data_IF_709511629227
#
_entry.id   IF_709511629227
#
_cell.length_a   1.000
_cell.length_b   1.000
_cell.length_c   1.000
_cell.angle_alpha   90.00
_cell.angle_beta   90.00
_cell.angle_gamma   90.00
#
_symmetry.space_group_name_H-M   'P 1'
#
loop_
_entity.id
_entity.type
_entity.pdbx_description
1 polymer ?
#
# COMPACT_ATOMS: atom_id res chain seq x y z
N UNK A 1 -16.78 12.64 13.53
CA UNK A 1 -16.12 11.81 13.27
C UNK A 1 -15.43 10.98 14.62
N UNK A 2 -15.77 10.18 14.62
CA UNK A 2 -15.66 9.26 15.63
C UNK A 2 -13.97 8.44 15.07
N UNK A 3 -13.23 8.62 15.94
CA UNK A 3 -11.46 8.51 15.95
C UNK A 3 -11.07 7.15 14.73
N UNK A 4 -10.91 7.67 13.54
CA UNK A 4 -10.47 6.61 12.73
C UNK A 4 -9.38 6.04 13.17
N UNK A 5 -8.71 6.44 13.44
CA UNK A 5 -7.53 5.73 13.88
C UNK A 5 -7.48 4.67 14.88
N UNK A 6 -8.42 4.72 15.57
CA UNK A 6 -8.65 3.68 16.99
C UNK A 6 -9.72 2.82 16.81
N UNK A 7 -10.09 2.36 15.18
CA UNK A 7 -11.40 1.67 14.68
C UNK A 7 -11.10 0.43 14.62
N UNK A 8 -9.51 0.22 14.14
CA UNK A 8 -9.18 -1.07 14.09
C UNK A 8 -9.65 -1.62 13.42
N UNK A 9 -10.34 -1.46 11.74
CA UNK A 9 -10.59 -1.84 10.94
C UNK A 9 -10.06 -2.05 9.43
N UNK A 10 -9.51 -3.26 8.80
CA UNK A 10 -8.37 -3.61 7.88
C UNK A 10 -8.90 -3.47 6.65
N UNK A 11 -8.39 -2.85 5.64
CA UNK A 11 -9.01 -2.84 4.01
C UNK A 11 -9.16 -4.50 4.15
N UNK A 12 -10.32 -4.90 2.81
CA UNK A 12 -10.26 -6.22 2.58
C UNK A 12 -9.47 -6.28 1.36
N UNK A 13 -8.46 -6.10 1.24
CA UNK A 13 -7.56 -6.91 -0.29
C UNK A 13 -6.11 -7.32 0.56
N UNK A 14 -5.78 -7.89 -0.18
CA UNK A 14 -4.10 -8.18 0.10
C UNK A 14 -3.64 -6.98 -1.14
N UNK A 15 -3.06 -6.08 -0.79
CA UNK A 15 -2.30 -4.82 -1.32
C UNK A 15 -1.13 -5.49 -1.62
N UNK A 16 -0.19 -4.85 -2.54
CA UNK A 16 1.08 -5.59 -2.93
C UNK A 16 1.75 -4.20 -2.88
N UNK A 17 2.71 -3.55 -2.48
CA UNK A 17 3.73 -2.38 -2.85
C UNK A 17 5.11 -2.89 -3.57
N UNK A 18 5.33 -2.72 -4.75
CA UNK A 18 6.66 -3.13 -5.08
C UNK A 18 7.87 -2.12 -5.05
N UNK A 19 9.01 -2.55 -4.49
CA UNK A 19 10.28 -1.90 -4.35
C UNK A 19 11.40 -2.29 -4.70
N UNK A 20 12.34 -1.77 -4.38
CA UNK A 20 14.27 -2.74 -5.07
C UNK A 20 14.97 -2.91 -4.07
N UNK A 21 15.43 -4.10 -4.00
CA UNK A 21 16.84 -4.07 -3.64
C UNK A 21 17.51 -3.75 -3.89
N UNK A 22 18.80 -3.00 -2.75
CA UNK A 22 19.74 -1.81 -3.57
C UNK A 22 21.26 -3.15 -2.45
N UNK A 23 22.48 -2.34 -3.33
CA UNK A 23 23.30 -3.22 -3.34
C UNK A 23 23.84 -3.71 -1.62
N UNK A 24 23.77 -2.14 -0.99
CA UNK A 24 24.59 -1.90 0.09
C UNK A 24 23.73 -1.72 1.14
N UNK A 25 22.04 -2.30 1.41
CA UNK A 25 21.33 -2.05 2.24
C UNK A 25 20.61 -3.60 2.27
N UNK A 26 20.08 -3.95 4.13
CA UNK A 26 19.44 -5.21 4.39
C UNK A 26 18.31 -4.81 5.17
N UNK A 27 17.95 -3.04 5.06
CA UNK A 27 17.10 -2.88 5.74
C UNK A 27 16.18 -1.80 4.89
N UNK A 28 14.74 -2.33 4.65
CA UNK A 28 14.04 -2.10 4.00
C UNK A 28 12.91 -1.08 4.54
N UNK A 29 12.01 0.60 3.92
CA UNK A 29 11.42 0.92 4.77
C UNK A 29 10.21 0.13 4.37
N UNK A 30 9.08 -0.31 5.34
CA UNK A 30 7.75 -0.65 5.36
C UNK A 30 7.09 0.33 4.71
N UNK A 31 6.13 0.27 3.67
CA UNK A 31 5.37 1.15 3.05
C UNK A 31 4.24 1.64 4.04
N UNK A 32 3.88 3.08 3.75
CA UNK A 32 2.96 3.67 5.27
C UNK A 32 2.05 3.14 5.33
N UNK A 33 1.29 3.02 4.20
CA UNK A 33 -0.26 2.26 4.18
C UNK A 33 -0.57 0.55 5.23
N UNK A 34 0.43 0.00 5.03
CA UNK A 34 0.36 -1.24 5.78
C UNK A 34 0.53 -1.38 7.31
N UNK A 35 -0.48 -2.17 8.02
CA UNK A 35 -0.58 -2.54 8.84
C UNK A 35 -0.03 -3.80 9.44
N UNK A 36 -0.24 -4.37 8.24
CA UNK A 36 0.59 -6.01 8.65
C UNK A 36 1.20 -6.38 7.39
N UNK A 37 2.09 -7.72 7.66
CA UNK A 37 2.62 -7.72 6.17
C UNK A 37 2.33 -9.25 6.24
N UNK A 38 1.99 -9.74 5.49
CA UNK A 38 1.59 -11.07 5.27
C UNK A 38 3.36 -11.77 4.15
N UNK A 39 3.72 -11.60 3.55
CA UNK A 39 5.04 -12.15 3.23
C UNK A 39 5.70 -11.09 2.46
N UNK A 40 6.99 -11.44 2.12
CA UNK A 40 8.28 -10.78 0.98
C UNK A 40 7.75 -11.24 0.15
N UNK A 41 8.12 -10.86 -1.28
CA UNK A 41 8.21 -12.03 -2.82
C UNK A 41 9.25 -11.50 -3.71
N UNK A 42 10.40 -12.05 -4.19
CA UNK A 42 11.41 -11.65 -4.93
C UNK A 42 11.10 -11.82 -6.34
N UNK A 43 11.52 -10.60 -7.01
CA UNK A 43 11.08 -11.00 -8.94
C UNK A 43 12.45 -11.24 -9.43
N UNK A 44 12.16 -12.14 -10.22
CA UNK A 44 12.74 -13.12 -11.22
C UNK A 44 13.96 -12.31 -11.95
N UNK A 45 13.31 -10.90 -12.12
CA UNK A 45 14.21 -10.42 -13.10
C UNK A 45 14.34 -8.56 -12.99
N UNK A 46 15.45 -7.87 -13.09
CA UNK A 46 15.74 -6.63 -12.69
C UNK A 46 14.96 -5.59 -13.57
N UNK A 47 14.00 -4.93 -13.22
CA UNK A 47 12.80 -3.96 -13.82
C UNK A 47 13.90 -2.90 -14.62
N UNK A 48 14.86 -2.49 -14.25
CA UNK A 48 15.61 -1.63 -14.99
C UNK A 48 16.58 -2.62 -16.47
N UNK A 49 15.32 -3.81 -16.96
CA UNK A 49 16.05 -4.50 -17.88
C UNK A 49 14.32 -4.77 -18.64
N UNK A 50 13.95 -4.05 -18.14
CA UNK A 50 11.82 -4.55 -18.87
C UNK A 50 12.15 -4.32 -19.87
N UNK A 51 11.00 -5.00 -20.26
CA UNK A 51 10.27 -4.03 -21.98
C UNK A 51 9.48 -3.27 -21.45
N UNK A 52 9.32 -2.37 -22.45
CA UNK A 52 8.18 -1.00 -22.23
C UNK A 52 6.86 -1.26 -22.72
N UNK A 53 5.59 -0.67 -22.92
CA UNK A 53 4.66 -0.80 -23.03
C UNK A 53 4.74 0.95 -22.99
N UNK A 54 4.46 1.15 -24.39
CA UNK A 54 3.58 2.81 -24.59
C UNK A 54 2.26 2.67 -24.01
N UNK A 55 2.08 4.03 -22.92
CA UNK A 55 0.90 4.63 -22.69
C UNK A 55 0.22 5.05 -23.20
N UNK A 56 0.37 5.85 -24.16
CA UNK A 56 -0.54 6.86 -25.30
C UNK A 56 0.13 7.76 -24.54
N UNK A 57 0.40 8.42 -23.39
CA UNK A 57 0.49 9.97 -22.55
C UNK A 57 1.56 9.79 -22.62
N UNK A 58 1.95 11.74 -22.34
CA UNK A 58 3.22 12.01 -22.85
C UNK A 58 3.19 12.77 -21.81
N UNK A 59 4.43 13.43 -21.07
CA UNK A 59 4.79 15.12 -20.38
C UNK A 59 4.10 16.05 -21.04
N UNK A 60 3.46 17.01 -20.38
CA UNK A 60 2.80 17.82 -20.78
C UNK A 60 3.38 19.23 -20.88
N UNK A 61 4.49 19.14 -19.88
CA UNK A 61 6.00 19.44 -19.73
C UNK A 61 7.61 19.50 -19.49
N UNK A 62 8.44 20.32 -19.99
CA UNK A 62 9.68 20.10 -19.93
C UNK A 62 9.98 19.05 -18.24
N UNK A 63 10.94 18.46 -18.25
CA UNK A 63 11.02 18.20 -16.58
C UNK A 63 12.88 18.72 -16.55
N UNK A 64 13.02 19.61 -16.27
CA UNK A 64 14.23 21.00 -16.14
C UNK A 64 14.96 20.64 -14.94
N UNK A 65 14.58 20.37 -13.81
CA UNK A 65 15.22 19.54 -12.70
C UNK A 65 15.20 18.14 -12.37
N UNK A 66 16.33 17.58 -12.00
CA UNK A 66 16.49 16.29 -11.63
C UNK A 66 16.28 16.14 -9.71
N UNK A 67 15.41 17.14 -9.66
CA UNK A 67 14.98 17.39 -7.91
C UNK A 67 13.62 17.24 -8.06
N UNK A 68 12.86 17.46 -9.46
CA UNK A 68 11.18 17.55 -9.42
C UNK A 68 10.29 16.22 -8.66
N UNK A 69 9.61 16.88 -7.98
CA UNK A 69 8.68 15.83 -7.63
C UNK A 69 7.18 15.61 -8.27
N UNK A 70 6.95 16.92 -8.91
CA UNK A 70 5.57 17.05 -9.18
C UNK A 70 5.75 17.47 -11.10
N UNK A 71 5.32 15.99 -11.72
CA UNK A 71 5.46 16.35 -13.33
C UNK A 71 3.67 16.62 -13.92
N UNK A 72 3.89 17.55 -15.01
CA UNK A 72 3.10 17.69 -15.62
C UNK A 72 2.44 16.37 -16.75
N UNK A 73 1.71 16.08 -16.81
CA UNK A 73 1.37 15.08 -17.69
C UNK A 73 0.28 15.01 -18.94
N UNK A 74 -0.26 14.33 -19.89
CA UNK A 74 -1.23 14.76 -20.52
C UNK A 74 -2.45 13.87 -20.37
N UNK A 75 -2.22 12.73 -19.60
CA UNK A 75 -3.26 12.22 -18.86
C UNK A 75 -2.63 11.55 -17.58
N UNK A 76 -3.24 11.76 -16.41
CA UNK A 76 -2.92 10.95 -15.28
C UNK A 76 -4.05 9.91 -14.59
N UNK A 77 -5.31 9.81 -15.52
CA UNK A 77 -5.93 9.06 -14.81
C UNK A 77 -6.02 7.83 -15.40
N UNK A 78 -4.56 6.96 -16.02
CA UNK A 78 -4.60 6.05 -16.47
C UNK A 78 -3.74 5.09 -15.23
N UNK A 79 -3.21 6.29 -14.65
CA UNK A 79 -1.86 5.66 -13.77
C UNK A 79 -2.91 5.56 -12.39
N UNK A 80 -2.57 4.49 -11.10
CA UNK A 80 -2.44 4.88 -9.70
C UNK A 80 -1.33 5.25 -9.01
N UNK A 81 -1.68 5.30 -7.68
CA UNK A 81 -0.66 5.54 -6.82
C UNK A 81 0.05 4.29 -6.50
N UNK A 82 0.98 4.12 -6.39
CA UNK A 82 2.34 2.50 -6.64
C UNK A 82 2.30 2.75 -7.93
N UNK A 83 2.14 2.93 -8.99
CA UNK A 83 2.68 2.26 -9.97
C UNK A 83 3.63 3.41 -10.72
N UNK A 84 4.46 2.54 -11.49
CA UNK A 84 5.82 2.55 -12.41
C UNK A 84 5.71 3.27 -13.53
N UNK A 85 6.22 4.38 -13.73
CA UNK A 85 6.16 4.83 -15.14
C UNK A 85 7.83 5.41 -15.01
N UNK A 86 8.13 5.13 -16.59
CA UNK A 86 9.57 5.43 -17.55
C UNK A 86 9.22 6.36 -18.40
N UNK A 87 10.34 7.14 -18.38
CA UNK A 87 10.63 8.08 -19.02
C UNK A 87 12.26 7.96 -19.80
N UNK A 88 12.54 8.21 -20.82
CA UNK A 88 13.55 7.82 -21.65
C UNK A 88 14.36 6.47 -21.33
N UNK A 89 15.23 6.47 -20.18
CA UNK A 89 15.75 5.42 -19.30
C UNK A 89 15.28 5.62 -17.54
N UNK A 90 14.76 6.71 -17.43
CA UNK A 90 14.37 6.54 -16.17
C UNK A 90 13.31 6.60 -15.41
N UNK A 91 13.11 5.87 -14.31
CA UNK A 91 11.81 4.87 -14.26
C UNK A 91 11.60 5.82 -12.61
N UNK A 92 10.05 6.37 -12.29
CA UNK A 92 9.86 6.64 -11.10
C UNK A 92 8.67 5.98 -10.28
N UNK A 93 8.39 6.47 -8.93
CA UNK A 93 7.41 5.65 -8.46
C UNK A 93 6.30 6.66 -8.17
N UNK A 94 5.00 6.59 -8.45
CA UNK A 94 3.96 7.24 -8.45
C UNK A 94 3.25 7.67 -6.87
N UNK A 95 3.34 8.57 -6.52
CA UNK A 95 3.10 8.73 -4.64
C UNK A 95 1.62 9.52 -4.67
N UNK A 96 1.64 10.15 -6.02
CA UNK A 96 0.25 10.49 -5.63
C UNK A 96 -0.31 11.50 -6.99
N UNK A 97 -1.75 11.57 -7.59
CA UNK A 97 -2.17 11.99 -8.39
C UNK A 97 -3.05 12.98 -7.95
N UNK A 98 -2.82 14.60 -8.32
CA UNK A 98 -3.27 15.44 -7.60
C UNK A 98 -4.47 16.29 -8.02
N UNK A 99 -4.24 15.43 -9.44
CA UNK A 99 -5.39 15.84 -10.64
C UNK A 99 -5.19 15.24 -11.80
N UNK A 100 -5.88 15.30 -12.87
CA UNK A 100 -6.24 14.74 -14.29
C UNK A 100 -4.68 15.18 -14.86
N UNK A 101 -3.77 16.00 -14.59
CA UNK A 101 -2.95 16.34 -15.59
C UNK A 101 -1.69 16.45 -14.54
N UNK A 102 -1.65 15.78 -13.56
CA UNK A 102 -0.34 15.88 -12.43
C UNK A 102 -0.59 14.45 -12.06
N UNK A 103 0.83 14.41 -11.78
CA UNK A 103 1.51 13.09 -10.76
C UNK A 103 2.72 13.69 -10.46
N UNK A 104 2.68 13.11 -9.10
CA UNK A 104 3.59 13.04 -7.84
C UNK A 104 4.48 11.84 -7.71
N UNK A 105 6.34 12.01 -8.01
CA UNK A 105 6.74 10.59 -7.32
C UNK A 105 7.62 11.01 -6.08
N UNK A 106 8.37 9.73 -6.02
CA UNK A 106 9.63 9.91 -4.55
C UNK A 106 10.31 10.68 -4.79
N UNK A 107 10.66 11.40 -3.83
CA UNK A 107 11.27 12.84 -3.85
C UNK A 107 12.88 11.89 -3.71
N UNK A 108 13.80 12.69 -4.58
CA UNK A 108 14.75 11.99 -5.51
C UNK A 108 14.50 10.79 -6.86
N UNK A 109 14.30 11.26 -7.77
CA UNK A 109 13.68 10.76 -9.14
C UNK A 109 14.91 10.13 -9.55
N UNK A 110 14.86 8.78 -10.12
CA UNK A 110 15.59 7.48 -10.31
C UNK A 110 15.14 6.51 -9.56
N UNK A 111 14.34 5.77 -9.85
CA UNK A 111 13.74 4.50 -9.19
C UNK A 111 14.01 3.38 -9.46
N UNK A 112 14.28 1.97 -9.06
CA UNK A 112 14.88 1.32 -9.51
C UNK A 112 15.77 1.41 -10.15
N UNK A 113 17.11 2.13 -9.52
CA UNK A 113 18.72 2.55 -9.18
C UNK A 113 18.59 3.63 -10.60
N UNK A 114 17.62 3.94 -11.25
CA UNK A 114 17.59 4.87 -12.31
C UNK A 114 18.06 6.13 -12.21
N UNK A 115 19.03 6.71 -13.28
CA UNK A 115 19.69 8.35 -12.63
C UNK A 115 18.41 9.41 -13.21
N UNK A 116 18.31 10.01 -11.98
CA UNK A 116 17.36 11.25 -12.01
C UNK A 116 18.39 12.31 -13.82
N UNK A 117 17.05 12.68 -14.94
CA UNK A 117 17.71 13.15 -15.71
C UNK A 117 16.67 14.26 -16.12
N UNK A 118 16.71 14.76 -17.00
CA UNK A 118 15.96 15.90 -17.89
C UNK A 118 15.21 15.62 -18.74
N UNK A 119 14.10 15.88 -18.75
CA UNK A 119 13.03 15.29 -19.68
C UNK A 119 12.71 16.06 -21.05
N UNK A 120 12.51 15.84 -22.26
CA UNK A 120 11.61 16.78 -23.39
C UNK A 120 10.58 17.32 -22.71
N UNK A 121 9.71 17.85 -22.96
CA UNK A 121 8.61 18.63 -23.46
C UNK A 121 8.02 17.47 -24.59
N UNK A 122 6.97 16.86 -24.12
CA UNK A 122 6.08 15.59 -25.41
C UNK A 122 7.06 14.23 -25.57
N UNK A 123 7.99 13.89 -24.44
CA UNK A 123 8.05 12.83 -24.35
C UNK A 123 6.92 11.69 -23.43
N UNK A 124 7.79 10.21 -24.43
CA UNK A 124 6.29 9.25 -23.93
C UNK A 124 6.69 9.03 -22.67
N UNK A 125 5.73 9.08 -22.28
CA UNK A 125 5.27 7.98 -20.82
C UNK A 125 5.11 6.67 -21.41
N UNK A 126 6.21 5.61 -20.52
CA UNK A 126 5.99 4.30 -21.40
C UNK A 126 5.79 3.90 -19.56
N UNK A 127 5.36 2.35 -19.77
CA UNK A 127 5.26 1.31 -18.76
C UNK A 127 6.19 0.23 -18.64
N UNK A 128 7.22 0.26 -17.76
CA UNK A 128 7.65 -0.76 -17.89
C UNK A 128 7.01 -2.50 -17.62
N UNK A 129 7.43 -3.06 -18.25
CA UNK A 129 6.58 -4.24 -18.52
C UNK A 129 7.84 -5.19 -18.08
N UNK A 130 8.31 -5.06 -16.54
CA UNK A 130 8.85 -5.99 -16.04
C UNK A 130 7.84 -7.37 -15.97
N UNK A 131 8.22 -7.75 -16.71
CA UNK A 131 7.62 -9.76 -16.38
C UNK A 131 7.66 -10.30 -15.87
N UNK A 132 7.89 -9.42 -14.29
CA UNK A 132 8.83 -10.13 -13.01
C UNK A 132 7.48 -10.42 -12.30
N UNK A 133 7.71 -11.49 -12.63
CA UNK A 133 6.98 -12.59 -11.83
C UNK A 133 7.44 -13.04 -10.14
N UNK A 134 6.53 -12.59 -9.22
CA UNK A 134 7.20 -12.49 -8.00
C UNK A 134 6.39 -13.68 -7.27
N UNK A 135 7.21 -15.16 -7.86
CA UNK A 135 6.56 -16.27 -7.77
C UNK A 135 7.41 -16.62 -6.30
N UNK A 136 8.20 -16.51 -5.91
CA UNK A 136 9.85 -16.86 -4.93
C UNK A 136 9.03 -15.86 -3.56
N UNK A 137 8.46 -16.70 -2.89
CA UNK A 137 8.21 -16.29 -1.66
C UNK A 137 9.62 -16.40 -0.69
N UNK A 138 10.18 -14.56 0.02
CA UNK A 138 11.19 -15.02 1.06
C UNK A 138 10.83 -15.69 2.25
N UNK A 139 11.36 -16.87 2.53
CA UNK A 139 11.54 -17.45 3.66
C UNK A 139 11.36 -16.50 5.13
N UNK A 140 9.87 -16.96 5.84
CA UNK A 140 9.80 -15.86 6.87
C UNK A 140 11.41 -16.05 7.74
N UNK A 141 11.93 -16.77 7.86
CA UNK A 141 13.04 -16.59 8.89
C UNK A 141 14.34 -16.15 8.47
N UNK A 142 13.76 -15.48 7.22
CA UNK A 142 14.89 -14.86 6.68
C UNK A 142 15.22 -12.86 6.68
N UNK A 143 13.71 -12.70 7.68
CA UNK A 143 13.77 -11.38 7.20
C UNK A 143 12.89 -11.09 8.44
N UNK A 144 12.54 -9.99 9.41
CA UNK A 144 12.46 -9.84 10.49
C UNK A 144 11.61 -8.17 10.21
N UNK A 145 10.58 -7.58 11.21
CA UNK A 145 10.27 -5.67 11.09
C UNK A 145 11.11 -5.44 12.00
N UNK A 146 11.60 -4.22 12.42
CA UNK A 146 12.10 -3.61 13.64
C UNK A 146 11.44 -1.71 13.36
N UNK A 147 11.58 -1.27 14.47
CA UNK A 147 11.54 0.61 14.12
C UNK A 147 12.80 0.81 13.79
N UNK A 148 13.01 1.67 13.03
CA UNK A 148 14.72 1.93 12.67
C UNK A 148 15.10 2.63 14.14
N UNK A 149 16.59 2.27 14.85
CA UNK A 149 16.78 2.46 15.76
C UNK A 149 18.31 3.12 15.82
N UNK A 150 18.16 4.25 14.87
CA UNK A 150 19.76 4.54 14.63
C UNK A 150 20.49 4.48 13.75
N UNK A 151 20.88 5.11 12.24
CA UNK A 151 22.04 5.10 11.85
C UNK A 151 21.68 4.64 10.31
N UNK A 152 22.03 4.85 9.64
CA UNK A 152 22.45 4.61 8.04
C UNK A 152 21.55 4.48 6.68
N UNK A 153 20.51 5.20 6.93
CA UNK A 153 19.44 5.09 6.06
C UNK A 153 19.70 6.91 6.18
N UNK A 154 20.43 7.53 5.64
CA UNK A 154 20.13 9.03 5.57
C UNK A 154 19.71 9.64 4.84
N UNK A 155 18.15 9.99 4.82
CA UNK A 155 17.24 10.74 4.03
C UNK A 155 15.79 11.22 5.22
N UNK A 156 16.10 12.28 5.77
CA UNK A 156 14.77 13.12 6.02
C UNK A 156 14.12 12.65 7.55
N UNK A 157 13.84 11.04 8.19
CA UNK A 157 13.15 10.81 9.19
C UNK A 157 13.65 10.29 10.29
N UNK A 158 12.86 11.19 11.00
CA UNK A 158 13.41 10.72 13.03
C UNK A 158 13.75 9.57 13.25
N UNK A 159 14.54 9.25 14.12
CA UNK A 159 14.92 8.28 14.77
C UNK A 159 14.01 7.63 15.55
N UNK A 160 13.61 6.39 15.01
CA UNK A 160 12.52 5.51 15.95
C UNK A 160 11.17 5.97 15.57
N UNK A 161 11.02 6.41 14.29
CA UNK A 161 10.04 6.57 13.83
C UNK A 161 8.75 5.22 12.56
N UNK A 162 10.16 5.07 11.60
CA UNK A 162 10.14 4.44 10.64
C UNK A 162 9.89 2.81 10.67
N UNK A 163 8.64 1.46 10.42
CA UNK A 163 9.30 0.52 10.29
C UNK A 163 9.64 -0.02 8.97
N UNK A 164 11.25 -0.99 9.33
CA UNK A 164 11.59 -1.16 8.42
C UNK A 164 12.16 -3.14 8.84
N UNK A 165 11.69 -3.66 6.96
CA UNK A 165 12.24 -5.20 7.32
C UNK A 165 13.37 -5.03 7.14
N UNK A 166 13.92 -6.02 8.11
CA UNK A 166 15.75 -6.42 8.17
C UNK A 166 16.40 -8.17 7.77
N UNK A 167 16.40 -7.78 6.69
CA UNK A 167 17.14 -9.30 5.88
C UNK A 167 17.88 -9.65 6.72
N UNK A 168 18.22 -11.38 7.26
CA UNK A 168 19.37 -11.66 7.88
C UNK A 168 20.80 -12.21 6.31
N UNK A 169 21.48 -11.35 6.64
CA UNK A 169 22.59 -11.46 5.49
C UNK A 169 23.02 -13.12 5.55
N UNK A 170 23.08 -13.37 6.29
CA UNK A 170 23.74 -15.32 6.55
C UNK A 170 23.26 -16.20 5.86
N UNK A 171 21.52 -15.75 5.52
CA UNK A 171 20.32 -16.23 5.04
C UNK A 171 20.06 -16.11 3.32
N UNK A 172 20.16 -15.12 3.36
CA UNK A 172 19.65 -13.95 2.21
C UNK A 172 20.56 -13.15 1.22
N UNK A 173 21.10 -13.42 0.31
CA UNK A 173 21.82 -13.40 -1.11
C UNK A 173 20.84 -12.59 -1.86
N UNK A 174 21.42 -11.36 -2.23
CA UNK A 174 20.19 -10.94 -3.42
C UNK A 174 21.77 -9.91 -4.39
N UNK A 175 20.94 -9.30 -5.81
CA UNK A 175 21.41 -8.90 -6.59
C UNK A 175 20.90 -7.50 -6.43
N UNK A 176 21.62 -6.53 -6.44
CA UNK A 176 21.28 -5.07 -6.65
C UNK A 176 20.75 -5.12 -7.57
N UNK A 177 18.84 -4.49 -7.97
CA UNK A 177 18.13 -4.33 -8.49
C UNK A 177 17.15 -5.15 -9.28
N UNK A 178 17.43 -6.19 -8.10
CA UNK A 178 16.30 -6.81 -7.94
C UNK A 178 15.25 -6.72 -7.11
N UNK A 179 13.96 -6.65 -7.93
CA UNK A 179 12.73 -6.28 -7.57
C UNK A 179 12.07 -7.03 -6.20
N UNK A 180 11.58 -6.52 -4.99
CA UNK A 180 10.97 -6.94 -3.64
C UNK A 180 9.42 -6.56 -3.56
N UNK A 181 8.48 -7.51 -3.87
CA UNK A 181 7.00 -7.00 -3.55
C UNK A 181 7.14 -7.53 -2.26
N UNK A 182 6.13 -6.13 -1.73
CA UNK A 182 5.51 -6.40 0.08
C UNK A 182 4.15 -6.96 -0.09
N UNK A 183 3.72 -7.82 0.07
CA UNK A 183 2.81 -7.81 0.52
C UNK A 183 2.27 -8.30 1.54
N UNK A 184 0.75 -7.16 2.18
CA UNK A 184 -0.03 -7.38 3.20
C UNK A 184 -1.59 -6.80 3.55
N UNK A 185 -1.70 -6.64 4.42
CA UNK A 185 -2.86 -5.66 4.97
C UNK A 185 -2.83 -4.13 5.14
N UNK A 186 -3.56 -3.06 4.58
CA UNK A 186 -3.03 -1.78 4.89
C UNK A 186 -5.07 -1.46 5.54
N UNK A 187 -4.29 -0.35 5.93
CA UNK A 187 -5.26 0.41 6.69
C UNK A 187 -6.27 1.31 5.52
N UNK A 188 -7.61 1.32 5.85
CA UNK A 188 -8.56 1.93 5.25
C UNK A 188 -8.05 3.45 5.29
N UNK A 189 -7.71 4.25 3.82
CA UNK A 189 -6.89 5.29 4.05
C UNK A 189 -7.84 6.44 3.39
N UNK A 190 -9.15 5.94 2.80
CA UNK A 190 -10.21 6.58 2.29
C UNK A 190 -11.62 6.03 2.14
N UNK A 191 -12.00 6.38 3.55
CA UNK A 191 -14.10 6.92 3.16
C UNK A 191 -13.99 8.33 2.80
N UNK A 192 -14.15 8.46 1.53
CA UNK A 192 -14.40 9.85 0.88
C UNK A 192 -15.53 10.30 1.84
N UNK A 193 -15.44 11.56 2.36
CA UNK A 193 -15.93 12.43 3.47
C UNK A 193 -17.16 12.73 2.28
N UNK A 194 -18.43 12.70 2.24
CA UNK A 194 -19.53 12.97 0.98
C UNK A 194 -19.73 11.61 -0.35
N UNK A 195 -19.20 10.84 0.20
CA UNK A 195 -19.53 9.24 -0.43
C UNK A 195 -20.41 9.38 0.52
N UNK A 196 -21.85 8.73 -0.30
CA UNK A 196 -23.13 7.80 0.17
C UNK A 196 -22.51 6.40 -0.26
N UNK A 197 -21.70 5.90 -0.88
CA UNK A 197 -21.66 4.75 -0.83
C UNK A 197 -20.48 3.94 -0.04
N UNK A 198 -20.87 3.30 1.01
CA UNK A 198 -20.25 2.19 1.67
C UNK A 198 -19.75 1.62 0.88
N UNK A 199 -18.74 0.51 0.79
CA UNK A 199 -17.86 -0.66 -0.06
C UNK A 199 -18.72 -1.76 0.08
N UNK A 200 -19.28 -1.98 -1.26
CA UNK A 200 -20.18 -3.36 -1.27
C UNK A 200 -20.43 -4.41 -0.21
N UNK A 201 -19.40 -4.94 0.40
CA UNK A 201 -19.32 -5.92 1.31
C UNK A 201 -19.43 -6.16 2.69
N UNK A 202 -19.05 -3.91 2.72
CA UNK A 202 -19.05 -3.68 4.58
C UNK A 202 -19.96 -3.21 5.13
N UNK A 203 -20.44 -2.87 3.83
CA UNK A 203 -22.47 -2.47 4.25
C UNK A 203 -23.41 -3.41 5.23
N UNK A 204 -23.67 -4.28 4.85
CA UNK A 204 -24.22 -5.34 5.67
C UNK A 204 -23.96 -5.31 7.03
N UNK A 205 -22.38 -5.32 7.14
CA UNK A 205 -22.07 -5.90 8.18
C UNK A 205 -21.89 -4.35 9.26
N UNK A 206 -21.89 -3.31 8.92
CA UNK A 206 -22.43 -2.23 9.67
C UNK A 206 -23.53 -1.87 10.22
N UNK A 207 -23.99 -2.02 8.78
CA UNK A 207 -25.99 -2.26 9.22
C UNK A 207 -26.31 -3.06 10.03
N UNK A 208 -25.60 -4.59 10.24
CA UNK A 208 -26.17 -5.24 11.26
C UNK A 208 -25.75 -4.99 12.51
N UNK A 209 -24.31 -4.20 13.08
CA UNK A 209 -23.92 -4.12 13.99
C UNK A 209 -24.81 -2.78 14.51
N UNK A 210 -24.97 -1.59 13.83
CA UNK A 210 -25.66 -0.60 14.04
C UNK A 210 -26.67 -1.22 14.57
N UNK A 211 -27.91 -1.77 14.24
CA UNK A 211 -28.76 -2.65 14.51
C UNK A 211 -28.89 -3.18 15.87
N UNK A 212 -27.98 -3.87 16.16
CA UNK A 212 -27.70 -4.28 17.54
C UNK A 212 -27.43 -3.67 18.42
N UNK A 213 -26.72 -2.52 18.42
CA UNK A 213 -26.35 -1.05 19.32
C UNK A 213 -27.35 -0.52 19.45
N UNK A 214 -28.25 -0.37 18.11
CA UNK A 214 -29.66 0.59 18.25
C UNK A 214 -30.87 -0.03 19.15
N UNK A 215 -30.62 -1.48 18.97
CA UNK A 215 -32.24 -2.01 19.50
C UNK A 215 -31.30 -2.67 20.90
N UNK A 216 -30.43 -2.96 21.39
CA UNK A 216 -29.79 -2.90 22.49
C UNK A 216 -30.50 -1.61 23.36
N UNK A 217 -29.96 -0.42 22.93
CA UNK A 217 -30.15 0.63 23.76
C UNK A 217 -31.91 0.63 24.21
N UNK A 218 -32.53 1.01 22.75
CA UNK A 218 -34.05 1.06 23.04
C UNK A 218 -34.27 -0.28 23.91
N UNK A 219 -34.15 -1.38 23.83
CA UNK A 219 -34.40 -2.29 24.87
C UNK A 219 -34.15 -1.77 26.45
N UNK A 220 -33.04 -1.41 26.52
CA UNK A 220 -32.41 -1.03 28.19
C UNK A 220 -33.09 0.11 28.61
N UNK A 221 -34.13 0.66 27.65
CA UNK A 221 -35.14 2.19 28.00
C UNK A 221 -36.58 1.65 28.26
N UNK A 222 -36.90 0.31 28.74
CA UNK A 222 -37.74 -0.78 29.03
C UNK A 222 -39.11 -0.84 28.42
N UNK A 223 -39.08 0.69 27.71
CA UNK A 223 -40.35 0.05 26.32
C UNK A 223 -40.47 -0.90 25.08
N UNK A 224 -39.57 -1.99 25.30
CA UNK A 224 -39.44 -2.65 23.56
C UNK A 224 -38.62 -4.14 24.09
N UNK A 225 -39.74 -4.97 24.57
CA UNK A 225 -38.64 -6.00 24.85
C UNK A 225 -38.38 -7.31 24.12
N UNK A 226 -39.49 -6.46 22.78
CA UNK A 226 -39.07 -7.46 21.61
C UNK A 226 -37.64 -6.97 20.62
N UNK A 227 -37.31 -5.62 20.95
CA UNK A 227 -35.88 -5.39 20.81
C UNK A 227 -34.21 -6.38 21.47
N UNK A 228 -34.41 -7.02 22.23
CA UNK A 228 -33.50 -7.74 22.71
C UNK A 228 -33.59 -8.73 21.96
N UNK A 229 -34.53 -9.21 21.44
CA UNK A 229 -34.23 -10.26 20.16
C UNK A 229 -33.60 -10.13 19.23
N UNK A 230 -34.43 -8.60 18.44
CA UNK A 230 -33.54 -7.88 17.17
C UNK A 230 -31.99 -7.67 17.17
N UNK A 231 -31.59 -7.47 18.72
CA UNK A 231 -30.19 -6.88 19.22
C UNK A 231 -29.20 -8.32 18.89
N UNK A 232 -29.80 -9.60 19.72
CA UNK A 232 -29.01 -11.30 19.21
C UNK A 232 -29.14 -11.17 17.69
N UNK A 233 -29.82 -11.08 17.31
CA UNK A 233 -29.68 -11.63 15.65
C UNK A 233 -29.12 -10.92 14.63
N UNK A 234 -29.19 -9.89 15.24
CA UNK A 234 -28.44 -8.38 14.42
C UNK A 234 -26.79 -9.30 14.72
N UNK A 235 -26.68 -8.91 15.86
CA UNK A 235 -25.19 -9.33 16.56
C UNK A 235 -24.99 -11.11 15.89
N UNK A 236 -25.95 -11.67 15.71
CA UNK A 236 -25.56 -12.98 15.71
C UNK A 236 -25.25 -13.20 14.15
N UNK A 237 -25.71 -12.63 13.34
CA UNK A 237 -25.62 -12.06 11.73
C UNK A 237 -24.42 -11.43 11.50
N UNK A 238 -23.89 -10.57 12.11
CA UNK A 238 -22.76 -9.85 12.17
C UNK A 238 -21.69 -10.63 12.68
N UNK A 239 -21.29 -11.21 13.21
CA UNK A 239 -20.65 -12.50 13.73
C UNK A 239 -20.31 -13.48 12.21
N UNK A 240 -21.87 -14.29 12.44
CA UNK A 240 -21.80 -14.72 10.87
C UNK A 240 -21.13 -14.77 9.92
N UNK A 241 -21.12 -13.11 9.29
CA UNK A 241 -20.60 -12.52 8.31
C UNK A 241 -18.94 -12.77 8.41
N UNK A 242 -18.98 -12.13 9.83
CA UNK A 242 -16.96 -12.25 10.21
C UNK A 242 -16.90 -13.73 10.41
N UNK A 243 -17.73 -14.78 10.45
CA UNK A 243 -16.95 -16.17 10.31
C UNK A 243 -16.79 -16.81 8.81
N UNK A 244 -17.90 -16.40 8.21
CA UNK A 244 -17.60 -16.35 6.84
C UNK A 244 -16.80 -15.58 5.91
N UNK A 245 -16.34 -14.51 6.31
CA UNK A 245 -15.37 -13.96 5.49
C UNK A 245 -13.99 -13.07 6.53
N UNK A 246 -13.58 -14.62 7.05
CA UNK A 246 -12.21 -14.53 8.12
C UNK A 246 -11.01 -13.70 7.07
N UNK A 247 -10.72 -13.80 6.08
CA UNK A 247 -9.84 -13.18 4.95
C UNK A 247 -10.03 -11.76 4.94
N UNK A 248 -11.29 -11.08 4.74
CA UNK A 248 -11.67 -9.72 5.01
C UNK A 248 -11.53 -9.34 6.02
N UNK A 249 -11.29 -9.76 7.30
CA UNK A 249 -11.46 -8.78 8.60
C UNK A 249 -10.41 -9.07 9.72
N UNK A 250 -9.55 -9.94 9.24
CA UNK A 250 -8.97 -11.12 10.43
C UNK A 250 -7.40 -10.30 10.00
N UNK A 251 -6.72 -10.63 10.74
CA UNK A 251 -5.34 -10.26 10.49
C UNK A 251 -4.88 -11.80 10.15
N UNK A 252 -4.46 -12.13 8.72
CA UNK A 252 -3.89 -13.69 8.66
C UNK A 252 -3.04 -14.21 9.70
N UNK A 253 -3.28 -15.37 9.95
CA UNK A 253 -2.39 -15.99 11.09
C UNK A 253 -1.04 -15.67 11.34
N UNK A 254 -0.30 -15.96 9.67
CA UNK A 254 0.94 -15.53 9.43
C UNK A 254 1.71 -14.42 9.28
N UNK A 255 0.64 -13.03 9.37
CA UNK A 255 0.84 -11.58 9.01
C UNK A 255 1.82 -11.38 10.13
N UNK A 256 2.42 -10.44 10.15
CA UNK A 256 3.38 -9.95 11.29
C UNK A 256 2.72 -8.64 10.86
N UNK A 257 2.20 -7.96 12.23
CA UNK A 257 2.31 -6.52 12.73
C UNK A 257 3.07 -5.60 12.70
N UNK A 258 3.15 -4.66 11.69
CA UNK A 258 4.10 -3.61 11.30
C UNK A 258 4.90 -2.22 12.90
N UNK A 259 5.68 -3.18 13.31
CA UNK A 259 5.97 -2.09 14.94
C UNK A 259 5.76 -0.19 14.24
N UNK A 260 5.00 0.57 15.57
CA UNK A 260 4.48 1.70 15.27
C UNK A 260 2.97 1.88 14.22
N UNK A 261 2.44 0.71 14.39
CA UNK A 261 1.22 1.40 13.42
C UNK A 261 0.33 0.00 13.87
#
# INVERSE_FOLDING_TARGET
SRDLINSGWYLPQEHAENTEILNAEYEYDVPAQFVFVKELRIGDTPISSASTLDTGTTLGAAITSTTAVTHTVSDSSIWAINDILQIDIEIFLVTAIPSSTTITTTGGRGYFSTTAATHDNASSILRPLAGVTFEEVIPRPYWRMKLQTGGANTTTAALGSRPQFVFNSDFFSYTAGTPLQVVGQQEPNVYTAGSNTLDSHVESFLSQRATAYAARFLYAQGDHPHLNQISREAWGASEEFLRKHPQRFRVLPHSTRVPGR
#
